data_IF_365358499189
#
_entry.id   IF_365358499189
#
_cell.length_a   1.000
_cell.length_b   1.000
_cell.length_c   1.000
_cell.angle_alpha   90.00
_cell.angle_beta   90.00
_cell.angle_gamma   90.00
#
_symmetry.space_group_name_H-M   'P 1'
#
loop_
_entity.id
_entity.type
_entity.pdbx_description
1 polymer ?
#
# COMPACT_ATOMS: atom_id res chain seq x y z
N UNK A 1 -58.89 -44.67 -6.57
CA UNK A 1 -57.91 -45.06 -5.02
C UNK A 1 -56.65 -44.27 -5.32
N UNK A 2 -56.67 -43.03 -4.35
CA UNK A 2 -55.32 -42.70 -4.38
C UNK A 2 -53.85 -43.19 -4.41
N UNK A 3 -53.09 -42.30 -5.27
CA UNK A 3 -52.05 -41.92 -4.95
C UNK A 3 -50.96 -41.09 -5.35
N UNK A 4 -50.93 -39.87 -5.18
CA UNK A 4 -50.19 -38.75 -5.54
C UNK A 4 -48.67 -39.02 -5.19
N UNK A 5 -47.87 -38.99 -6.22
CA UNK A 5 -45.92 -39.08 -5.97
C UNK A 5 -45.88 -37.40 -6.63
N UNK A 6 -45.15 -36.97 -5.40
CA UNK A 6 -44.86 -35.53 -5.30
C UNK A 6 -43.65 -35.71 -5.43
N UNK A 7 -42.78 -34.61 -6.22
CA UNK A 7 -41.64 -33.97 -6.43
C UNK A 7 -40.08 -34.94 -5.24
N UNK A 8 -38.82 -35.17 -6.06
CA UNK A 8 -38.11 -34.19 -6.00
C UNK A 8 -37.14 -34.02 -7.44
N UNK A 9 -37.13 -32.44 -7.92
CA UNK A 9 -36.14 -32.36 -8.84
C UNK A 9 -35.41 -31.89 -7.88
N UNK A 10 -33.82 -32.02 -7.86
CA UNK A 10 -32.83 -31.62 -7.28
C UNK A 10 -32.53 -30.03 -7.99
N UNK A 11 -32.92 -29.02 -8.58
CA UNK A 11 -32.40 -28.17 -8.71
C UNK A 11 -30.93 -27.87 -8.22
N UNK A 12 -30.19 -27.95 -8.57
CA UNK A 12 -28.24 -27.80 -8.37
C UNK A 12 -28.46 -25.93 -8.90
N UNK A 13 -28.75 -25.50 -7.78
CA UNK A 13 -28.16 -24.21 -7.81
C UNK A 13 -26.65 -23.68 -7.63
N UNK A 14 -25.94 -23.88 -8.86
CA UNK A 14 -24.92 -23.78 -8.88
C UNK A 14 -24.83 -22.08 -7.95
N UNK A 15 -24.33 -21.58 -7.52
CA UNK A 15 -24.29 -20.36 -6.52
C UNK A 15 -22.89 -19.72 -7.69
N UNK A 16 -23.20 -18.52 -8.90
CA UNK A 16 -21.87 -17.82 -8.87
C UNK A 16 -21.58 -17.15 -8.02
N UNK A 17 -20.35 -18.11 -7.24
CA UNK A 17 -19.70 -16.78 -6.54
C UNK A 17 -18.99 -16.19 -7.43
N UNK A 18 -19.64 -15.08 -7.89
CA UNK A 18 -19.00 -13.60 -8.29
C UNK A 18 -17.61 -12.92 -7.39
N UNK A 19 -16.56 -13.31 -7.11
CA UNK A 19 -15.45 -12.68 -6.84
C UNK A 19 -15.35 -11.53 -6.65
N UNK A 20 -16.02 -10.50 -5.92
CA UNK A 20 -15.37 -8.93 -6.25
C UNK A 20 -14.66 -8.95 -5.75
N UNK A 21 -13.50 -8.76 -6.82
CA UNK A 21 -11.99 -8.29 -6.55
C UNK A 21 -12.06 -6.81 -6.42
N UNK A 22 -12.58 -6.73 -5.16
CA UNK A 22 -12.49 -5.06 -4.76
C UNK A 22 -10.87 -4.90 -5.08
N UNK A 23 -10.46 -4.23 -5.79
CA UNK A 23 -9.48 -3.52 -6.75
C UNK A 23 -9.47 -2.05 -5.34
N UNK A 24 -8.36 -2.69 -4.34
CA UNK A 24 -8.06 -1.57 -3.42
C UNK A 24 -7.59 -0.28 -3.81
N UNK A 25 -8.61 0.55 -3.99
CA UNK A 25 -8.17 1.93 -4.85
C UNK A 25 -6.72 2.47 -4.27
N UNK A 26 -6.30 2.79 -5.34
CA UNK A 26 -4.86 3.79 -5.28
C UNK A 26 -5.21 4.87 -4.10
N UNK A 27 -4.39 4.86 -3.30
CA UNK A 27 -4.24 6.06 -2.52
C UNK A 27 -3.24 6.97 -2.58
N UNK A 28 -4.24 8.05 -3.34
CA UNK A 28 -2.89 9.42 -3.76
C UNK A 28 -3.19 10.24 -2.53
N UNK A 29 -1.68 11.06 -3.31
CA UNK A 29 -1.06 12.55 -2.32
C UNK A 29 0.31 12.90 -2.02
N UNK A 30 0.40 13.46 -1.01
CA UNK A 30 2.05 13.59 -0.91
C UNK A 30 3.39 12.63 -0.32
N UNK A 31 4.22 12.72 -1.05
CA UNK A 31 5.17 11.60 -0.36
C UNK A 31 6.49 12.85 0.42
N UNK A 32 7.17 12.42 1.15
CA UNK A 32 8.41 13.48 1.30
C UNK A 32 9.04 12.08 1.71
N UNK A 33 10.19 12.40 2.29
CA UNK A 33 11.20 11.39 2.57
C UNK A 33 12.54 11.79 4.13
N UNK A 34 12.54 10.82 4.75
CA UNK A 34 13.13 11.01 5.70
C UNK A 34 14.42 12.00 5.69
N UNK A 35 14.82 13.56 6.44
CA UNK A 35 16.16 13.97 6.36
C UNK A 35 17.61 13.46 7.15
N UNK A 36 18.38 13.71 6.91
CA UNK A 36 19.77 13.45 8.07
C UNK A 36 19.21 13.06 9.58
N UNK A 37 19.82 12.40 9.77
CA UNK A 37 19.73 12.01 11.63
C UNK A 37 18.91 11.57 11.93
N UNK A 38 18.32 10.59 11.03
CA UNK A 38 17.28 9.33 11.17
C UNK A 38 18.02 7.96 11.52
N UNK A 39 18.95 7.65 10.53
CA UNK A 39 19.64 6.40 10.20
C UNK A 39 20.01 5.76 11.47
N UNK A 40 19.62 4.46 11.35
CA UNK A 40 19.98 3.67 13.17
C UNK A 40 18.65 3.74 14.29
N UNK A 41 18.33 4.71 14.32
CA UNK A 41 16.77 5.09 15.08
C UNK A 41 15.88 4.25 14.49
N UNK A 42 15.44 3.92 15.88
CA UNK A 42 13.72 2.52 15.86
C UNK A 42 13.12 3.13 15.11
N UNK A 43 12.27 2.17 14.30
CA UNK A 43 11.12 2.74 13.50
C UNK A 43 9.78 1.90 14.46
N UNK A 44 8.20 2.40 14.19
CA UNK A 44 7.63 1.84 14.89
C UNK A 44 7.15 0.03 14.50
N UNK A 45 7.91 -0.33 13.51
CA UNK A 45 8.25 -2.04 13.09
C UNK A 45 9.48 -2.27 14.33
N UNK A 46 9.80 -1.56 15.26
CA UNK A 46 11.27 -1.99 16.00
C UNK A 46 12.24 -2.03 15.36
N UNK A 47 12.64 -2.22 14.02
CA UNK A 47 13.81 -2.65 13.10
C UNK A 47 14.43 -1.15 13.20
N UNK A 48 15.93 -1.02 13.17
CA UNK A 48 16.63 0.21 13.38
C UNK A 48 16.24 0.71 11.65
N UNK A 49 15.78 1.74 11.70
CA UNK A 49 15.63 2.98 9.88
C UNK A 49 16.99 2.74 9.32
N UNK A 50 16.63 2.76 8.02
CA UNK A 50 18.12 2.37 7.18
C UNK A 50 17.72 3.11 6.04
N UNK A 51 18.15 4.72 5.97
CA UNK A 51 18.19 5.36 4.88
C UNK A 51 18.69 4.73 3.37
N UNK A 52 19.33 3.40 3.21
CA UNK A 52 19.35 3.02 2.27
C UNK A 52 18.74 1.93 2.41
N UNK A 53 17.44 1.87 2.87
CA UNK A 53 16.87 0.00 2.19
C UNK A 53 15.91 0.74 1.25
N UNK A 54 14.49 -0.53 0.79
CA UNK A 54 13.78 0.20 0.30
C UNK A 54 12.52 0.36 1.19
N UNK A 55 12.20 0.97 2.01
CA UNK A 55 11.08 1.39 3.28
C UNK A 55 10.63 2.50 3.54
N UNK A 56 9.58 2.45 3.81
CA UNK A 56 8.67 3.94 3.92
C UNK A 56 7.92 3.64 5.29
N UNK A 57 7.11 4.96 5.67
CA UNK A 57 6.08 5.28 6.45
C UNK A 57 4.80 5.48 6.19
N UNK A 58 4.04 4.61 6.69
CA UNK A 58 2.08 5.46 6.36
C UNK A 58 1.43 5.05 7.71
N UNK A 59 0.47 6.01 7.95
CA UNK A 59 -0.45 6.33 8.60
C UNK A 59 -0.92 5.16 9.56
N UNK A 60 -1.80 3.96 8.35
CA UNK A 60 -2.91 3.31 8.55
C UNK A 60 -1.81 1.70 8.03
N UNK A 61 -1.12 1.35 7.45
CA UNK A 61 -1.26 0.06 6.57
C UNK A 61 -0.14 -0.61 7.89
N UNK A 62 -0.84 -1.83 7.39
CA UNK A 62 0.10 -3.05 8.14
C UNK A 62 1.48 -2.84 8.45
N UNK A 63 2.22 -2.96 9.38
CA UNK A 63 3.40 -2.97 9.74
C UNK A 63 4.27 -4.36 8.56
N UNK A 64 5.07 -4.45 7.79
CA UNK A 64 5.90 -5.36 6.82
C UNK A 64 5.07 -5.71 5.26
N UNK A 65 3.77 -4.46 5.25
CA UNK A 65 3.06 -4.35 3.99
C UNK A 65 4.06 -4.07 2.68
N UNK A 66 4.05 -4.59 1.61
CA UNK A 66 4.59 -4.19 0.37
C UNK A 66 3.45 -3.49 0.07
N UNK A 67 3.88 -2.16 -1.02
CA UNK A 67 3.24 -1.11 -1.28
C UNK A 67 4.39 -0.73 -2.76
N UNK A 68 3.13 -0.66 -4.25
CA UNK A 68 3.66 0.36 -5.25
C UNK A 68 4.02 1.23 -4.93
N UNK A 69 4.38 2.15 -5.36
CA UNK A 69 4.81 3.48 -5.19
C UNK A 69 4.40 4.26 -6.58
N UNK A 70 4.14 4.86 -7.09
CA UNK A 70 4.22 5.35 -8.12
C UNK A 70 3.85 7.21 -8.65
N UNK A 71 5.23 7.71 -8.66
CA UNK A 71 5.51 9.11 -9.13
C UNK A 71 4.39 9.23 -10.22
N UNK A 72 3.68 10.60 -10.03
CA UNK A 72 2.28 10.99 -11.13
C UNK A 72 3.31 11.40 -11.98
N UNK A 73 4.32 11.96 -12.16
CA UNK A 73 4.97 13.10 -12.38
C UNK A 73 5.21 12.45 -13.75
N UNK A 74 5.82 11.83 -13.27
CA UNK A 74 6.89 10.51 -14.44
C UNK A 74 6.87 9.02 -14.55
N UNK A 75 5.49 8.34 -14.18
CA UNK A 75 5.19 7.20 -13.86
C UNK A 75 5.62 6.42 -13.57
N UNK A 76 7.14 6.08 -13.02
CA UNK A 76 7.71 5.73 -12.67
C UNK A 76 6.99 5.08 -11.30
N UNK A 77 7.52 3.71 -11.39
CA UNK A 77 7.04 3.13 -9.54
C UNK A 77 8.31 2.46 -9.31
N UNK A 78 8.18 2.48 -7.60
CA UNK A 78 8.95 1.26 -6.47
C UNK A 78 8.17 0.93 -6.11
N UNK A 79 8.69 -0.48 -5.09
CA UNK A 79 7.91 -1.36 -4.23
C UNK A 79 9.02 -0.88 -3.21
N UNK A 80 8.09 -0.95 -2.04
CA UNK A 80 8.64 -0.56 -0.76
C UNK A 80 7.86 -1.07 0.67
N UNK A 81 8.70 -1.72 1.50
CA UNK A 81 7.85 -2.11 3.12
C UNK A 81 7.79 -1.52 3.65
N UNK A 82 6.74 -1.09 4.00
CA UNK A 82 6.16 -0.10 5.38
C UNK A 82 6.41 -0.44 6.75
N UNK A 83 7.53 -0.13 7.05
CA UNK A 83 8.07 -0.70 8.43
C UNK A 83 7.89 0.93 9.67
N UNK A 84 7.55 2.21 9.45
CA UNK A 84 7.24 2.48 9.95
C UNK A 84 5.80 3.54 10.12
N UNK A 85 5.77 4.61 11.03
CA UNK A 85 4.21 5.33 10.95
C UNK A 85 4.74 7.10 10.73
N UNK A 86 3.65 7.10 10.45
CA UNK A 86 3.67 8.59 9.47
C UNK A 86 2.92 8.85 8.21
N UNK A 87 3.57 9.82 7.22
CA UNK A 87 3.37 11.32 8.02
C UNK A 87 2.01 11.69 8.84
N UNK A 88 2.70 12.77 9.52
CA UNK A 88 1.85 13.83 10.50
C UNK A 88 1.55 14.55 9.92
N UNK A 89 1.96 15.33 9.02
CA UNK A 89 2.13 16.62 7.96
C UNK A 89 0.68 16.35 6.93
N UNK A 90 -0.31 17.48 6.96
CA UNK A 90 -1.59 16.90 6.33
C UNK A 90 -0.94 17.07 4.84
N UNK A 91 -1.98 16.71 4.18
CA UNK A 91 -2.09 16.26 2.34
C UNK A 91 -0.58 15.36 2.62
N UNK A 92 0.29 14.68 3.17
CA UNK A 92 1.22 13.63 3.19
C UNK A 92 0.69 12.17 3.62
N UNK A 93 0.82 11.12 2.69
CA UNK A 93 0.41 10.13 2.87
C UNK A 93 1.44 9.14 3.03
N UNK A 94 2.71 9.28 2.66
CA UNK A 94 4.12 7.97 2.43
C UNK A 94 5.46 8.85 3.01
N UNK A 95 6.06 8.78 3.70
CA UNK A 95 7.68 9.03 4.29
C UNK A 95 8.42 7.88 3.72
N UNK A 96 9.30 8.08 2.54
CA UNK A 96 10.02 7.30 1.69
C UNK A 96 11.48 7.28 2.43
N UNK A 97 12.01 5.83 2.73
CA UNK A 97 13.66 6.39 3.06
C UNK A 97 14.27 6.90 1.28
N UNK A 98 15.56 8.34 2.50
CA UNK A 98 16.52 8.22 1.18
C UNK A 98 16.55 7.66 -0.06
N UNK A 99 16.87 6.49 -0.34
CA UNK A 99 17.20 5.73 -1.77
C UNK A 99 15.75 4.98 -2.39
N UNK A 100 14.59 5.20 -1.51
CA UNK A 100 13.46 5.12 -2.24
C UNK A 100 12.96 6.43 -2.76
N UNK A 101 13.10 7.58 -2.49
CA UNK A 101 12.84 8.73 -2.88
C UNK A 101 13.62 9.01 -4.20
N UNK A 102 15.27 8.67 -3.80
CA UNK A 102 16.09 8.72 -5.11
C UNK A 102 15.25 7.78 -6.10
N UNK A 103 15.48 6.91 -6.20
CA UNK A 103 14.76 5.81 -7.24
C UNK A 103 13.24 5.95 -7.60
N UNK A 104 12.99 6.50 -6.83
CA UNK A 104 11.39 7.02 -7.78
C UNK A 104 11.03 8.30 -8.19
N UNK A 105 12.81 8.98 -7.95
CA UNK A 105 12.70 10.54 -8.63
C UNK A 105 12.02 11.83 -7.66
N UNK A 106 12.05 11.31 -6.45
CA UNK A 106 11.04 12.66 -5.53
C UNK A 106 11.66 13.27 -4.37
N UNK A 107 13.63 12.56 -4.62
CA UNK A 107 14.21 12.94 -3.22
C UNK A 107 14.10 14.58 -3.39
N UNK A 108 14.22 15.14 -4.79
CA UNK A 108 14.49 16.71 -5.45
C UNK A 108 13.84 17.58 -4.77
N UNK A 109 12.42 17.22 -4.83
CA UNK A 109 10.77 17.79 -4.94
C UNK A 109 10.90 18.36 -3.95
N UNK A 110 11.08 18.43 -2.99
CA UNK A 110 10.53 18.74 -1.63
C UNK A 110 9.15 17.34 -1.02
N UNK A 111 8.08 17.52 -1.88
CA UNK A 111 7.12 16.97 -1.87
C UNK A 111 6.60 16.49 -2.97
N UNK A 112 6.57 15.35 -3.46
CA UNK A 112 6.47 14.98 -5.02
C UNK A 112 5.11 14.00 -4.75
N UNK A 113 4.19 14.01 -5.46
CA UNK A 113 2.87 13.61 -5.98
C UNK A 113 2.87 11.93 -6.49
N UNK A 114 2.33 10.93 -5.53
CA UNK A 114 2.12 9.96 -5.67
C UNK A 114 1.13 9.40 -5.45
N UNK A 115 1.07 7.89 -5.91
CA UNK A 115 -0.42 7.31 -5.78
C UNK A 115 0.42 5.82 -4.96
N UNK A 116 -0.11 5.03 -4.10
CA UNK A 116 0.48 3.55 -3.83
C UNK A 116 -1.19 2.89 -3.37
N UNK A 117 -0.48 1.84 -4.08
CA UNK A 117 -1.13 0.59 -4.13
C UNK A 117 -0.48 -0.58 -3.04
N UNK A 118 -1.40 -1.39 -2.40
CA UNK A 118 -0.76 -2.69 -1.76
C UNK A 118 -1.22 -3.42 -3.22
N UNK A 119 0.29 -4.94 -2.62
CA UNK A 119 0.68 -5.70 -3.38
C UNK A 119 0.55 -6.85 -2.89
#
# INVERSE_FOLDING_TARGET
MNRKIVLVAAALVTGLMTSVTGAMADQCGGASWYGPGFHGKKTASGERFNENAMTAAHKTLPLGTVVKVTNQRTGKSIKVTINDRGPFAKGRIIDLSKAAAARLGTKNAGVGKVCVAKL
#
